data_IF_972430016811
#
_entry.id   IF_972430016811
#
_cell.length_a   1.000
_cell.length_b   1.000
_cell.length_c   1.000
_cell.angle_alpha   90.00
_cell.angle_beta   90.00
_cell.angle_gamma   90.00
#
_symmetry.space_group_name_H-M   'P 1'
#
loop_
_entity.id
_entity.type
_entity.pdbx_description
1 polymer ?
#
# COMPACT_ATOMS: atom_id res chain seq x y z
N UNK A 1 -0.82 -2.71 -45.06
CA UNK A 1 0.14 -3.87 -45.07
C UNK A 1 -0.32 -4.62 -43.91
N UNK A 2 -0.35 -6.14 -44.69
CA UNK A 2 -1.00 -7.03 -43.50
C UNK A 2 -0.11 -7.93 -42.90
N UNK A 3 0.60 -7.40 -42.04
CA UNK A 3 1.04 -8.33 -40.93
C UNK A 3 0.78 -9.97 -41.01
N UNK A 4 -0.04 -10.77 -41.71
CA UNK A 4 -0.39 -12.01 -42.06
C UNK A 4 0.32 -12.98 -41.23
N UNK A 5 1.62 -13.21 -41.47
CA UNK A 5 2.31 -14.25 -40.70
C UNK A 5 3.76 -14.00 -40.19
N UNK A 6 4.28 -14.03 -39.41
CA UNK A 6 5.72 -13.90 -38.52
C UNK A 6 6.57 -14.34 -39.15
N UNK A 7 6.43 -15.00 -40.21
CA UNK A 7 7.35 -15.27 -41.40
C UNK A 7 7.29 -13.98 -42.73
N UNK A 8 6.10 -13.50 -42.88
CA UNK A 8 6.25 -12.36 -43.78
C UNK A 8 7.03 -11.28 -42.58
N UNK A 9 6.46 -10.80 -41.30
CA UNK A 9 7.53 -10.03 -40.93
C UNK A 9 9.01 -10.18 -40.76
N UNK A 10 9.62 -11.57 -40.73
CA UNK A 10 11.07 -11.57 -41.50
C UNK A 10 11.52 -10.66 -42.41
N UNK A 11 10.65 -11.44 -43.46
CA UNK A 11 10.97 -10.48 -44.94
C UNK A 11 10.69 -9.31 -45.22
N UNK A 12 9.97 -8.63 -44.44
CA UNK A 12 9.85 -7.40 -44.28
C UNK A 12 10.50 -6.86 -43.64
N UNK A 13 11.28 -6.62 -42.61
CA UNK A 13 12.10 -6.27 -41.87
C UNK A 13 13.46 -6.61 -42.67
N UNK A 14 13.83 -7.61 -43.22
CA UNK A 14 15.26 -7.58 -44.37
C UNK A 14 15.14 -6.89 -45.18
N UNK A 15 13.80 -6.75 -45.81
CA UNK A 15 13.95 -5.49 -47.51
C UNK A 15 13.68 -4.11 -46.02
N UNK A 16 13.35 -3.66 -45.69
CA UNK A 16 12.89 -2.44 -44.62
C UNK A 16 14.14 -1.66 -44.37
N UNK A 17 15.34 -3.29 -43.88
CA UNK A 17 16.75 -2.40 -43.70
C UNK A 17 17.30 -2.01 -45.16
N UNK A 18 17.08 -3.50 -45.94
CA UNK A 18 17.84 -3.01 -47.40
C UNK A 18 18.01 -1.78 -48.12
N UNK A 19 16.48 -0.78 -47.48
CA UNK A 19 15.95 -0.04 -48.18
C UNK A 19 16.12 1.20 -47.20
N UNK A 20 16.33 1.07 -45.67
CA UNK A 20 16.63 2.53 -45.02
C UNK A 20 15.30 2.78 -44.67
N UNK A 21 14.20 2.15 -44.69
CA UNK A 21 12.81 2.29 -43.82
C UNK A 21 12.68 1.85 -42.83
N UNK A 22 13.47 1.05 -42.19
CA UNK A 22 12.83 0.27 -41.46
C UNK A 22 12.37 0.88 -40.14
N UNK A 23 12.85 2.57 -39.50
CA UNK A 23 12.22 3.08 -38.59
C UNK A 23 10.79 3.32 -39.14
N UNK A 24 10.42 3.60 -40.46
CA UNK A 24 9.25 3.84 -40.50
C UNK A 24 8.17 2.77 -40.54
N UNK A 25 8.67 1.85 -41.11
CA UNK A 25 7.99 0.24 -41.01
C UNK A 25 7.59 -0.35 -39.62
N UNK A 26 8.51 -0.34 -38.50
CA UNK A 26 8.52 -0.84 -36.95
C UNK A 26 7.71 0.63 -36.31
N UNK A 27 7.49 1.93 -36.66
CA UNK A 27 6.45 2.48 -36.02
C UNK A 27 5.97 2.81 -36.47
N UNK A 28 4.90 1.91 -37.77
CA UNK A 28 3.85 2.08 -38.68
C UNK A 28 2.44 1.77 -37.80
N UNK A 29 1.71 2.12 -37.09
CA UNK A 29 0.80 1.76 -36.57
C UNK A 29 -0.61 1.05 -37.75
N UNK A 30 -0.69 0.13 -37.40
CA UNK A 30 -2.11 -0.68 -37.99
C UNK A 30 -3.46 -0.59 -37.14
N UNK A 31 -4.39 -0.04 -38.11
CA UNK A 31 -5.94 -0.44 -37.43
C UNK A 31 -6.36 -1.47 -37.65
N UNK A 32 -6.92 -2.63 -36.88
CA UNK A 32 -7.57 -3.77 -37.51
C UNK A 32 -8.78 -3.70 -35.81
N UNK A 33 -10.09 -4.19 -37.13
CA UNK A 33 -11.25 -4.08 -36.60
C UNK A 33 -11.82 -5.72 -36.41
N UNK A 34 -12.44 -5.58 -35.17
CA UNK A 34 -12.55 -6.81 -35.10
C UNK A 34 -14.02 -6.88 -34.37
N UNK A 35 -14.93 -8.21 -34.52
CA UNK A 35 -16.18 -8.35 -33.76
C UNK A 35 -16.24 -7.55 -33.03
N UNK A 36 -15.81 -7.73 -31.59
CA UNK A 36 -15.44 -7.51 -30.26
C UNK A 36 -14.63 -6.04 -29.80
N UNK A 37 -13.92 -5.48 -30.67
CA UNK A 37 -13.05 -4.34 -30.50
C UNK A 37 -12.14 -3.96 -32.03
N UNK A 38 -11.75 -2.63 -31.51
CA UNK A 38 -10.69 -1.92 -32.49
C UNK A 38 -9.65 -1.77 -31.46
N UNK A 39 -8.45 -2.37 -32.52
CA UNK A 39 -6.60 -2.00 -31.90
C UNK A 39 -5.73 -1.34 -32.53
N UNK A 40 -5.03 -0.80 -33.05
CA UNK A 40 -4.11 -0.03 -33.00
C UNK A 40 -2.84 -0.45 -32.85
N UNK A 41 -2.33 -1.73 -33.63
CA UNK A 41 -0.71 -2.72 -33.67
C UNK A 41 0.22 -1.81 -34.69
N UNK A 42 1.51 -1.93 -33.30
CA UNK A 42 3.00 -1.45 -33.80
C UNK A 42 3.32 -3.06 -34.60
N UNK A 43 4.31 -3.13 -35.67
CA UNK A 43 4.44 -4.65 -35.62
C UNK A 43 5.35 -5.55 -34.50
N UNK A 44 6.03 -4.87 -33.19
CA UNK A 44 5.94 -5.75 -31.99
C UNK A 44 4.62 -5.73 -31.58
N UNK A 45 3.98 -5.32 -31.27
CA UNK A 45 2.56 -5.06 -30.75
C UNK A 45 1.89 -6.29 -31.21
N UNK A 46 2.07 -6.36 -32.64
CA UNK A 46 1.53 -7.80 -33.12
C UNK A 46 2.31 -9.07 -33.20
N UNK A 47 3.12 -8.64 -33.26
CA UNK A 47 4.27 -10.73 -32.77
C UNK A 47 3.88 -10.85 -31.38
N UNK A 48 3.63 -9.88 -30.67
CA UNK A 48 3.43 -9.87 -29.56
C UNK A 48 2.10 -10.95 -29.08
N UNK A 49 1.07 -10.18 -29.58
CA UNK A 49 -0.03 -10.30 -29.76
C UNK A 49 -0.36 -12.14 -30.49
N UNK A 50 0.39 -12.14 -31.22
CA UNK A 50 0.66 -13.44 -32.06
C UNK A 50 1.36 -14.27 -31.23
N UNK A 51 2.00 -14.15 -30.19
CA UNK A 51 2.97 -15.06 -29.27
C UNK A 51 4.15 -15.66 -29.62
N UNK A 52 4.93 -14.93 -30.81
CA UNK A 52 5.73 -15.21 -31.29
C UNK A 52 6.98 -15.06 -31.04
N UNK A 53 7.45 -15.20 -30.14
CA UNK A 53 8.83 -15.10 -29.21
C UNK A 53 10.40 -14.95 -30.36
N UNK A 54 10.66 -15.52 -31.29
CA UNK A 54 11.01 -16.16 -32.33
C UNK A 54 10.94 -15.02 -33.15
N UNK A 55 9.80 -13.92 -33.39
CA UNK A 55 9.85 -13.31 -34.19
C UNK A 55 9.82 -11.76 -33.15
N UNK A 56 9.32 -11.82 -31.94
CA UNK A 56 9.96 -10.72 -30.70
C UNK A 56 11.48 -10.34 -30.66
N UNK A 57 12.05 -11.70 -30.64
CA UNK A 57 13.22 -11.45 -30.53
C UNK A 57 13.72 -10.68 -32.01
N UNK A 58 13.72 -11.23 -32.91
CA UNK A 58 13.95 -10.67 -34.20
C UNK A 58 14.03 -9.09 -34.29
N UNK A 59 12.66 -8.47 -33.85
CA UNK A 59 12.10 -7.18 -33.91
C UNK A 59 13.03 -6.19 -33.21
N UNK A 60 13.35 -7.21 -31.51
CA UNK A 60 14.05 -6.09 -30.63
C UNK A 60 15.11 -6.47 -31.29
N UNK A 61 16.14 -7.09 -31.76
CA UNK A 61 18.02 -7.15 -31.98
C UNK A 61 17.74 -6.00 -33.42
N UNK A 62 16.86 -6.29 -34.18
CA UNK A 62 17.03 -5.60 -35.30
C UNK A 62 16.57 -3.91 -35.24
N UNK A 63 15.53 -3.27 -34.24
CA UNK A 63 15.75 -2.16 -33.50
C UNK A 63 17.17 -1.82 -32.55
N UNK A 64 17.90 -2.67 -32.36
CA UNK A 64 19.07 -2.44 -31.26
C UNK A 64 20.32 -2.02 -32.41
N UNK A 65 20.12 -2.96 -33.59
CA UNK A 65 21.16 -2.70 -34.64
C UNK A 65 21.16 -1.19 -35.18
N UNK A 66 19.46 -1.08 -35.62
CA UNK A 66 19.36 0.26 -36.05
C UNK A 66 19.34 1.90 -35.04
N UNK A 67 19.62 1.35 -33.47
CA UNK A 67 19.55 2.69 -32.45
C UNK A 67 17.57 3.20 -31.87
N UNK A 68 17.18 2.25 -32.70
CA UNK A 68 15.62 2.85 -32.37
C UNK A 68 14.69 1.84 -31.53
N UNK A 69 15.48 0.84 -30.56
CA UNK A 69 14.67 0.14 -29.96
C UNK A 69 14.20 0.86 -28.26
N UNK A 70 14.43 2.03 -27.96
CA UNK A 70 14.05 2.75 -27.19
C UNK A 70 12.49 3.48 -28.14
N UNK A 71 12.16 3.68 -29.15
CA UNK A 71 11.16 4.48 -30.13
C UNK A 71 10.22 3.17 -30.15
N UNK A 72 10.60 2.06 -30.11
CA UNK A 72 9.59 0.56 -30.24
C UNK A 72 9.20 1.07 -28.98
N UNK A 73 10.04 0.57 -27.91
CA UNK A 73 9.60 0.16 -26.64
C UNK A 73 8.72 0.65 -26.07
N UNK A 74 8.70 2.44 -26.50
CA UNK A 74 8.06 3.15 -25.81
C UNK A 74 6.83 3.32 -26.31
N UNK A 75 6.28 2.82 -28.03
CA UNK A 75 5.28 3.50 -28.65
C UNK A 75 4.18 2.01 -28.28
N UNK A 76 3.30 2.61 -27.80
CA UNK A 76 1.92 2.09 -27.30
C UNK A 76 1.00 1.59 -28.20
N UNK A 77 0.49 0.73 -27.90
CA UNK A 77 -1.29 0.83 -28.56
C UNK A 77 -2.45 0.99 -27.65
N UNK A 78 -3.34 1.02 -28.28
CA UNK A 78 -4.86 1.39 -27.53
C UNK A 78 -5.55 0.04 -27.96
N UNK A 79 -6.76 -0.53 -27.48
CA UNK A 79 -7.39 -1.24 -27.64
C UNK A 79 -8.45 -0.40 -26.77
N UNK A 80 -9.55 -0.76 -27.46
CA UNK A 80 -11.33 -0.04 -27.71
C UNK A 80 -11.76 -1.31 -27.90
N UNK A 81 -12.47 -1.91 -26.86
CA UNK A 81 -13.24 -2.61 -26.50
C UNK A 81 -14.93 -2.56 -26.74
N UNK A 82 -16.24 -3.37 -26.85
CA UNK A 82 -17.22 -2.73 -26.98
C UNK A 82 -17.67 -2.76 -25.56
N UNK A 83 -17.43 -3.27 -24.70
CA UNK A 83 -17.71 -2.64 -23.67
C UNK A 83 -16.84 -1.25 -23.29
N UNK A 84 -16.54 -0.45 -23.69
CA UNK A 84 -16.50 0.75 -24.71
C UNK A 84 -15.18 1.28 -22.99
N UNK A 85 -14.46 -0.35 -22.86
CA UNK A 85 -13.47 0.22 -21.64
C UNK A 85 -12.23 0.47 -23.24
N UNK A 86 -11.55 1.24 -23.00
CA UNK A 86 -9.94 1.51 -23.54
C UNK A 86 -8.85 1.33 -22.67
N UNK A 87 -7.55 0.39 -23.51
CA UNK A 87 -6.96 0.16 -22.84
C UNK A 87 -5.34 0.51 -23.83
N UNK A 88 -4.85 1.52 -23.02
CA UNK A 88 -3.36 1.78 -23.54
C UNK A 88 -1.98 1.21 -23.06
N UNK A 89 -1.51 0.00 -23.48
CA UNK A 89 -0.57 -0.41 -23.45
C UNK A 89 0.80 -0.36 -23.50
N UNK A 90 2.09 -0.72 -22.81
CA UNK A 90 3.22 -0.85 -23.53
C UNK A 90 3.62 -2.07 -23.76
N UNK A 91 4.46 -1.92 -24.44
CA UNK A 91 4.46 -3.34 -25.08
C UNK A 91 4.78 -4.40 -24.18
N UNK A 92 5.67 -4.34 -23.27
CA UNK A 92 5.79 -4.54 -22.01
C UNK A 92 4.80 -5.53 -21.61
N UNK A 93 3.59 -4.55 -21.09
CA UNK A 93 2.11 -4.85 -20.21
C UNK A 93 1.56 -5.40 -21.30
N UNK A 94 1.28 -5.28 -22.95
CA UNK A 94 0.81 -5.93 -23.64
C UNK A 94 1.33 -7.45 -23.59
N UNK A 95 2.57 -7.77 -23.26
CA UNK A 95 2.84 -9.66 -23.35
C UNK A 95 2.61 -9.78 -21.97
N UNK A 96 2.46 -8.66 -20.58
CA UNK A 96 1.76 -9.44 -19.38
C UNK A 96 0.58 -9.92 -19.42
N UNK A 97 -0.70 -8.94 -20.50
CA UNK A 97 -1.86 -9.13 -20.48
C UNK A 97 -1.82 -10.65 -20.82
N UNK A 98 -0.62 -10.85 -22.04
CA UNK A 98 -1.11 -12.66 -22.36
C UNK A 98 -0.41 -13.78 -22.18
N UNK A 99 0.32 -13.15 -20.77
CA UNK A 99 1.15 -13.97 -19.56
C UNK A 99 2.16 -14.88 -20.33
N UNK A 100 2.65 -14.17 -21.40
CA UNK A 100 4.08 -14.71 -22.21
C UNK A 100 5.33 -14.26 -21.55
N UNK A 101 5.38 -15.42 -20.60
CA UNK A 101 6.82 -15.31 -19.92
C UNK A 101 8.12 -14.75 -20.65
N UNK A 102 8.34 -15.75 -21.52
CA UNK A 102 9.25 -15.75 -22.74
C UNK A 102 9.45 -14.65 -23.41
N UNK A 103 8.37 -13.82 -23.91
CA UNK A 103 8.28 -12.46 -24.52
C UNK A 103 9.01 -11.30 -23.44
N UNK A 104 7.95 -11.85 -22.13
CA UNK A 104 8.23 -10.32 -20.87
C UNK A 104 9.72 -10.50 -20.96
N UNK A 105 10.62 -11.72 -20.52
CA UNK A 105 12.06 -11.65 -20.02
C UNK A 105 12.87 -11.36 -21.76
N UNK A 106 12.65 -11.62 -22.41
CA UNK A 106 12.97 -10.91 -23.97
C UNK A 106 13.22 -9.57 -24.15
N UNK A 107 11.76 -8.84 -23.38
CA UNK A 107 11.72 -7.08 -23.82
C UNK A 107 12.40 -6.89 -22.52
N UNK A 108 12.53 -7.34 -21.20
CA UNK A 108 13.26 -6.87 -20.45
C UNK A 108 15.28 -7.17 -20.31
N UNK A 109 15.10 -8.22 -21.40
CA UNK A 109 17.02 -8.56 -21.99
C UNK A 109 17.41 -7.53 -22.99
N UNK A 110 16.71 -6.98 -23.70
CA UNK A 110 16.32 -6.19 -24.70
C UNK A 110 16.74 -4.57 -24.36
N UNK A 111 16.15 -4.36 -23.14
CA UNK A 111 16.12 -3.15 -22.27
C UNK A 111 17.25 -3.06 -21.52
N UNK A 112 17.22 -3.85 -20.75
CA UNK A 112 18.69 -4.11 -19.86
C UNK A 112 19.69 -3.69 -20.55
N UNK A 113 20.29 -4.28 -21.82
CA UNK A 113 21.34 -4.43 -22.79
C UNK A 113 21.39 -3.19 -23.66
N UNK A 114 20.51 -2.28 -23.20
CA UNK A 114 20.77 -1.24 -24.31
C UNK A 114 20.30 -0.32 -23.46
N UNK A 115 20.45 -0.11 -21.34
CA UNK A 115 20.30 0.84 -20.11
C UNK A 115 19.05 1.45 -20.57
N UNK A 116 17.94 1.22 -20.81
CA UNK A 116 16.68 1.91 -20.72
C UNK A 116 15.61 0.93 -20.30
N UNK A 117 16.07 -0.38 -18.94
CA UNK A 117 15.58 -0.92 -18.36
C UNK A 117 14.56 0.00 -17.36
N UNK A 118 14.71 1.56 -16.20
CA UNK A 118 14.19 2.06 -15.70
C UNK A 118 13.17 2.67 -16.60
N UNK A 119 13.35 3.24 -17.66
CA UNK A 119 12.41 3.82 -18.90
C UNK A 119 11.05 3.12 -19.04
N UNK A 120 11.49 1.54 -19.30
CA UNK A 120 10.70 0.62 -19.50
C UNK A 120 9.86 0.23 -18.57
N UNK A 121 10.54 0.11 -16.85
CA UNK A 121 10.17 -0.35 -16.26
C UNK A 121 8.94 0.62 -15.10
N UNK A 122 9.21 2.44 -15.42
CA UNK A 122 8.57 2.96 -14.91
C UNK A 122 7.10 3.75 -16.26
N UNK A 123 7.63 3.02 -17.41
CA UNK A 123 6.24 3.04 -18.63
C UNK A 123 4.95 2.74 -18.20
N UNK A 124 4.00 4.15 -18.34
CA UNK A 124 2.31 3.42 -17.72
C UNK A 124 1.65 2.76 -18.42
N UNK A 125 0.71 1.94 -18.05
CA UNK A 125 -0.02 1.60 -18.74
C UNK A 125 -1.69 2.01 -18.34
N UNK A 126 -2.56 2.40 -19.30
CA UNK A 126 -3.72 3.37 -18.26
C UNK A 126 -5.01 2.55 -19.15
N UNK A 127 -5.77 2.22 -18.28
CA UNK A 127 -7.31 1.89 -18.55
C UNK A 127 -8.09 2.44 -17.83
N UNK A 128 -9.34 2.83 -19.04
CA UNK A 128 -10.12 3.82 -18.68
C UNK A 128 -11.62 2.63 -19.36
N UNK A 129 -12.34 3.08 -18.30
CA UNK A 129 -13.42 2.35 -18.22
C UNK A 129 -15.17 3.05 -18.44
N UNK A 130 -15.60 2.90 -19.26
CA UNK A 130 -17.07 3.41 -19.38
C UNK A 130 -18.04 4.05 -17.97
N UNK A 131 -17.82 3.55 -16.93
CA UNK A 131 -17.99 4.63 -15.81
C UNK A 131 -17.04 5.71 -14.95
N UNK A 132 -15.93 6.10 -15.90
CA UNK A 132 -15.18 7.01 -16.07
C UNK A 132 -14.33 6.42 -14.90
N UNK A 133 -13.65 5.34 -14.38
CA UNK A 133 -12.98 4.78 -13.50
C UNK A 133 -11.68 4.87 -14.81
N UNK A 134 -10.81 5.55 -13.69
CA UNK A 134 -8.94 5.24 -15.13
C UNK A 134 -8.50 4.62 -13.99
N UNK A 135 -7.62 3.83 -14.68
CA UNK A 135 -6.68 3.23 -13.76
C UNK A 135 -5.00 3.07 -14.26
N UNK A 136 -4.23 3.96 -13.35
CA UNK A 136 -2.89 3.96 -14.37
C UNK A 136 -2.02 2.83 -13.64
N UNK A 137 -1.59 2.18 -14.01
CA UNK A 137 -0.39 1.07 -13.90
C UNK A 137 0.91 1.10 -14.06
N UNK A 138 2.02 1.18 -12.92
CA UNK A 138 3.72 0.59 -13.16
C UNK A 138 3.48 -0.73 -13.65
N UNK A 139 4.21 -1.00 -14.77
CA UNK A 139 4.33 -2.40 -14.77
C UNK A 139 4.50 -3.68 -13.52
N UNK A 140 5.11 -3.07 -12.70
CA UNK A 140 5.39 -4.03 -11.16
C UNK A 140 4.34 -4.16 -10.74
N UNK A 141 2.90 -2.80 -10.87
CA UNK A 141 1.45 -2.77 -10.70
C UNK A 141 0.87 -3.59 -11.05
N UNK A 142 0.78 -3.52 -12.79
CA UNK A 142 0.02 -3.87 -13.80
C UNK A 142 0.32 -5.67 -13.27
N UNK A 143 1.21 -6.42 -13.10
CA UNK A 143 1.75 -8.04 -12.85
C UNK A 143 1.16 -8.32 -11.96
N UNK A 144 0.85 -7.30 -10.90
CA UNK A 144 0.32 -7.63 -9.38
C UNK A 144 -1.52 -7.80 -9.79
N UNK A 145 -2.14 -6.80 -10.62
CA UNK A 145 -2.84 -6.95 -10.96
C UNK A 145 -3.86 -7.93 -11.40
N UNK A 146 -2.41 -8.93 -12.56
CA UNK A 146 -2.83 -9.59 -13.60
C UNK A 146 -2.35 -10.99 -12.59
N UNK A 147 -1.91 -10.80 -11.54
CA UNK A 147 -2.07 -11.97 -10.49
C UNK A 147 -0.55 -13.00 -11.16
N UNK A 148 0.34 -12.33 -11.92
CA UNK A 148 1.21 -13.24 -12.86
C UNK A 148 2.53 -13.13 -12.03
N UNK A 149 2.82 -13.62 -11.13
CA UNK A 149 3.88 -14.16 -10.24
C UNK A 149 5.31 -14.59 -10.70
N UNK A 150 5.01 -15.25 -11.77
CA UNK A 150 6.60 -15.20 -12.57
C UNK A 150 7.04 -13.98 -13.04
N UNK A 151 6.49 -12.88 -13.30
CA UNK A 151 6.74 -11.95 -13.94
C UNK A 151 6.91 -10.78 -13.12
N UNK A 152 6.45 -10.59 -11.83
CA UNK A 152 6.66 -10.03 -10.52
C UNK A 152 8.22 -10.41 -10.08
N UNK A 153 7.92 -11.62 -10.04
CA UNK A 153 9.48 -12.07 -9.81
C UNK A 153 10.54 -11.43 -10.65
N UNK A 154 10.15 -11.59 -12.10
CA UNK A 154 11.62 -11.43 -12.77
C UNK A 154 11.31 -10.10 -12.95
N UNK A 155 10.37 -8.96 -12.71
CA UNK A 155 10.59 -7.27 -12.59
C UNK A 155 11.43 -7.34 -11.26
N UNK A 156 11.02 -8.03 -10.62
CA UNK A 156 11.94 -7.38 -8.58
C UNK A 156 13.37 -7.76 -8.95
N UNK A 157 13.82 -9.13 -9.81
CA UNK A 157 15.02 -9.88 -10.08
C UNK A 157 15.80 -8.47 -10.89
N UNK A 158 15.40 -8.42 -12.29
CA UNK A 158 16.32 -7.83 -12.89
C UNK A 158 16.23 -5.85 -12.49
N UNK A 159 15.35 -5.47 -11.35
CA UNK A 159 15.10 -4.48 -10.94
C UNK A 159 16.22 -4.55 -9.72
N UNK A 160 16.64 -5.59 -9.18
CA UNK A 160 17.85 -5.65 -8.01
C UNK A 160 19.28 -5.75 -8.56
N UNK A 161 19.25 -6.18 -9.95
CA UNK A 161 20.44 -6.64 -10.81
C UNK A 161 20.66 -5.29 -10.99
N UNK A 162 20.18 -4.61 -11.41
CA UNK A 162 20.38 -3.46 -11.99
C UNK A 162 20.27 -1.85 -11.63
N UNK A 163 20.09 -1.66 -9.80
CA UNK A 163 20.41 -1.14 -8.57
C UNK A 163 19.36 -0.20 -9.04
N UNK A 164 17.92 -0.42 -9.44
CA UNK A 164 16.74 0.41 -9.80
C UNK A 164 15.15 -0.18 -8.47
N UNK A 165 16.04 -0.86 -7.77
CA UNK A 165 14.63 -1.84 -7.18
C UNK A 165 13.96 -0.71 -6.34
N UNK A 166 14.73 -0.14 -5.82
CA UNK A 166 13.80 1.28 -5.11
C UNK A 166 12.69 2.03 -5.77
N UNK A 167 13.55 2.32 -6.62
CA UNK A 167 12.68 3.13 -7.64
C UNK A 167 11.27 2.54 -8.12
N UNK A 168 11.47 1.31 -8.84
CA UNK A 168 10.38 0.53 -8.90
C UNK A 168 9.63 -0.08 -7.44
N UNK A 169 10.09 -0.07 -6.91
CA UNK A 169 9.13 -0.63 -5.20
C UNK A 169 8.77 1.31 -4.85
N UNK A 170 8.93 2.30 -5.13
CA UNK A 170 8.45 3.96 -4.41
C UNK A 170 7.50 4.18 -6.32
N UNK A 171 7.47 3.64 -7.16
CA UNK A 171 6.80 3.93 -8.48
C UNK A 171 5.15 3.93 -7.64
N UNK A 172 4.29 5.02 -7.91
CA UNK A 172 3.21 4.79 -7.70
C UNK A 172 2.21 4.17 -8.62
N UNK A 173 1.18 3.67 -8.58
CA UNK A 173 -0.09 3.43 -9.38
C UNK A 173 -1.34 4.31 -8.61
N UNK A 174 -2.36 4.70 -9.77
CA UNK A 174 -2.89 5.61 -9.47
C UNK A 174 -4.50 5.02 -10.05
N UNK A 175 -5.33 5.00 -9.34
CA UNK A 175 -6.82 4.61 -9.46
C UNK A 175 -7.90 5.85 -8.76
N UNK A 176 -8.57 6.45 -10.13
CA UNK A 176 -9.67 7.65 -10.06
C UNK A 176 -10.88 6.81 -10.56
N UNK A 177 -11.81 6.82 -9.29
CA UNK A 177 -13.24 6.70 -9.85
C UNK A 177 -14.03 7.59 -10.05
N UNK A 178 -15.49 7.62 -10.62
CA UNK A 178 -16.06 8.33 -11.00
C UNK A 178 -16.63 9.44 -10.13
N UNK A 179 -17.02 8.98 -8.68
CA UNK A 179 -17.19 9.92 -7.62
C UNK A 179 -16.41 10.77 -7.23
N UNK A 180 -15.00 10.94 -7.47
CA UNK A 180 -14.05 11.72 -7.88
C UNK A 180 -13.12 11.06 -6.00
N UNK A 181 -12.99 9.83 -6.12
CA UNK A 181 -12.48 9.13 -5.06
C UNK A 181 -11.06 8.92 -5.87
N UNK A 182 -10.13 8.93 -5.26
CA UNK A 182 -8.51 8.55 -5.92
C UNK A 182 -7.76 7.95 -5.18
N UNK A 183 -7.06 7.02 -5.26
CA UNK A 183 -5.91 6.22 -4.52
C UNK A 183 -4.81 6.16 -5.21
N UNK A 184 -3.96 6.24 -4.39
CA UNK A 184 -2.35 6.29 -5.01
C UNK A 184 -1.40 5.08 -4.46
N UNK A 185 -1.35 4.11 -4.74
CA UNK A 185 -0.64 2.91 -3.92
C UNK A 185 0.86 2.94 -4.55
N UNK A 186 1.46 2.29 -3.56
CA UNK A 186 2.88 1.86 -4.10
C UNK A 186 2.91 0.87 -4.06
N UNK A 187 3.49 -0.82 -4.72
CA UNK A 187 3.26 -1.57 -5.21
C UNK A 187 3.38 -2.56 -3.85
N UNK A 188 3.56 -2.35 -3.10
CA UNK A 188 3.49 -2.88 -1.57
C UNK A 188 1.77 -2.68 -0.91
N UNK A 189 1.67 -1.62 -1.19
CA UNK A 189 0.38 -1.38 -0.84
C UNK A 189 -1.27 -1.93 -1.86
N UNK A 190 -0.34 -1.73 -2.98
CA UNK A 190 -1.17 -2.02 -4.21
C UNK A 190 -1.42 -3.72 -3.76
N UNK A 191 -0.23 -4.14 -3.46
CA UNK A 191 -0.40 -5.85 -3.26
C UNK A 191 -1.77 -6.24 -1.92
N UNK A 192 -1.38 -5.65 -1.00
CA UNK A 192 -2.14 -5.47 -0.08
C UNK A 192 -3.71 -5.20 -0.28
N UNK A 193 -4.52 -4.48 -1.28
CA UNK A 193 -5.08 -4.08 -1.99
C UNK A 193 -5.78 -5.14 -2.43
N UNK A 194 -4.66 -5.84 -3.58
CA UNK A 194 -5.01 -7.42 -4.16
C UNK A 194 -5.07 -8.52 -3.24
N UNK A 195 -4.92 -8.72 -1.93
CA UNK A 195 -4.63 -9.54 -1.09
C UNK A 195 -3.94 -10.43 -1.32
N UNK A 196 -3.04 -10.07 -2.29
CA UNK A 196 -1.72 -11.11 -2.53
C UNK A 196 -0.45 -11.26 -1.88
N UNK A 197 -0.80 -12.07 -0.84
CA UNK A 197 0.24 -12.35 0.33
C UNK A 197 1.33 -13.18 -0.24
N UNK A 198 1.41 -13.87 -1.62
CA UNK A 198 2.72 -13.89 -1.97
C UNK A 198 3.30 -12.91 -2.71
N UNK A 199 2.91 -12.29 -3.09
CA UNK A 199 3.73 -11.14 -3.80
C UNK A 199 3.84 -10.14 -2.36
N UNK A 200 3.43 -9.99 -1.55
CA UNK A 200 3.54 -9.13 -0.36
C UNK A 200 5.02 -10.03 0.33
N UNK A 201 5.28 -11.16 0.43
CA UNK A 201 6.27 -11.77 0.93
C UNK A 201 7.43 -11.87 -0.12
N UNK A 202 7.20 -11.93 -1.12
CA UNK A 202 8.07 -11.43 -2.15
C UNK A 202 9.08 -10.27 -2.31
N UNK A 203 7.98 -8.75 -2.11
CA UNK A 203 8.68 -7.41 -1.81
C UNK A 203 9.02 -6.91 -0.46
N UNK A 204 8.39 -7.66 0.62
CA UNK A 204 9.21 -7.94 1.98
C UNK A 204 10.65 -8.54 1.56
N UNK A 205 10.50 -9.82 1.25
CA UNK A 205 11.70 -10.64 1.02
C UNK A 205 13.00 -9.96 0.68
N UNK A 206 12.65 -8.62 -0.73
CA UNK A 206 14.07 -8.76 -1.78
C UNK A 206 13.87 -7.39 -0.66
N UNK A 207 13.34 -6.74 -0.37
CA UNK A 207 13.77 -5.10 0.22
C UNK A 207 14.43 -5.70 1.37
N UNK A 208 14.28 -6.35 2.31
CA UNK A 208 15.07 -7.05 3.25
C UNK A 208 16.36 -7.16 2.69
N UNK A 209 16.64 -7.90 1.61
CA UNK A 209 17.87 -8.42 1.12
C UNK A 209 18.66 -7.25 0.67
N UNK A 210 18.17 -6.27 0.34
CA UNK A 210 18.88 -5.21 -0.06
C UNK A 210 18.74 -4.10 0.56
N UNK A 211 18.21 -4.33 1.99
CA UNK A 211 18.28 -2.84 3.13
C UNK A 211 17.10 -1.70 3.06
N UNK A 212 16.44 -1.60 2.06
CA UNK A 212 15.74 -0.80 1.62
C UNK A 212 14.18 -0.90 2.55
N UNK A 213 13.87 -1.96 3.01
CA UNK A 213 12.71 -2.76 4.04
C UNK A 213 12.41 -1.57 4.62
N UNK A 214 12.98 -0.64 5.25
CA UNK A 214 12.31 0.49 6.67
C UNK A 214 11.85 1.57 4.94
N UNK A 215 12.52 1.45 4.25
CA UNK A 215 11.98 3.00 3.18
C UNK A 215 10.56 2.26 2.78
N UNK A 216 10.82 0.93 2.34
CA UNK A 216 9.43 0.79 2.13
C UNK A 216 8.62 0.56 2.57
N UNK A 217 8.80 0.18 4.21
CA UNK A 217 7.20 0.27 5.12
C UNK A 217 6.78 1.15 5.17
N UNK A 218 7.69 2.83 5.33
CA UNK A 218 7.62 3.97 5.81
C UNK A 218 6.46 4.47 4.19
N UNK A 219 7.13 4.08 3.47
CA UNK A 219 6.36 4.58 2.03
C UNK A 219 4.80 4.38 2.33
N UNK A 220 4.36 5.61 2.22
CA UNK A 220 3.04 6.47 2.09
C UNK A 220 2.13 6.60 1.03
N UNK A 221 0.64 5.73 1.08
CA UNK A 221 -0.22 5.44 -0.12
C UNK A 221 -1.17 6.44 0.66
N UNK A 222 -2.23 6.90 -0.46
CA UNK A 222 -2.92 8.20 -0.26
C UNK A 222 -4.16 7.93 -0.93
N UNK A 223 -5.26 8.19 -0.29
CA UNK A 223 -6.31 7.92 -0.17
C UNK A 223 -7.30 9.05 -0.53
N UNK A 224 -7.90 9.60 -1.06
CA UNK A 224 -8.46 11.18 -1.29
C UNK A 224 -10.33 10.21 -1.25
N UNK A 225 -11.08 11.04 -0.83
CA UNK A 225 -12.77 10.43 -0.92
C UNK A 225 -13.08 11.66 -1.46
N UNK A 226 -14.37 11.45 -1.77
CA UNK A 226 -15.06 12.34 -2.74
C UNK A 226 -15.73 13.80 -1.54
N UNK A 227 -15.94 13.23 -0.13
CA UNK A 227 -16.36 14.33 0.53
C UNK A 227 -15.23 15.42 0.95
N UNK A 228 -13.78 14.86 0.31
CA UNK A 228 -12.57 15.62 1.13
C UNK A 228 -11.99 15.24 2.31
N UNK A 229 -12.23 14.33 2.82
CA UNK A 229 -10.98 13.09 3.56
C UNK A 229 -10.44 12.72 2.64
N UNK A 230 -9.38 13.02 3.22
CA UNK A 230 -7.75 12.43 3.09
C UNK A 230 -6.93 11.65 3.70
N UNK A 231 -6.42 10.61 3.15
CA UNK A 231 -5.72 9.87 4.24
C UNK A 231 -4.52 9.17 3.77
N UNK A 232 -3.48 9.76 4.35
CA UNK A 232 -2.05 8.73 4.22
C UNK A 232 -1.46 7.70 5.15
N UNK A 233 -1.70 6.65 4.64
CA UNK A 233 -1.19 5.13 5.51
C UNK A 233 0.00 4.70 4.71
N UNK A 234 1.17 4.40 5.77
CA UNK A 234 2.15 3.56 5.97
C UNK A 234 1.59 2.59 5.63
N UNK A 235 2.29 1.43 4.37
CA UNK A 235 1.80 0.00 4.15
C UNK A 235 0.94 -0.60 5.25
N UNK A 236 1.48 -0.82 6.80
CA UNK A 236 0.80 -1.85 8.16
C UNK A 236 -0.49 -0.81 8.21
N UNK A 237 -0.57 0.39 8.15
CA UNK A 237 -1.69 1.06 8.58
C UNK A 237 -3.02 0.39 7.39
N UNK A 238 -2.31 0.38 6.15
CA UNK A 238 -3.46 0.46 5.00
C UNK A 238 -3.58 -1.05 5.19
N UNK A 239 -2.69 -2.10 5.66
CA UNK A 239 -3.53 -3.61 5.54
C UNK A 239 -3.90 -3.47 7.13
N UNK A 240 -4.25 -3.13 8.07
CA UNK A 240 -4.95 -2.45 9.19
C UNK A 240 -6.54 -1.79 8.51
N UNK A 241 -6.86 -0.94 7.57
CA UNK A 241 -7.70 -0.32 7.14
C UNK A 241 -8.96 -1.45 6.38
N UNK A 242 -7.63 -2.21 5.48
CA UNK A 242 -8.25 -3.04 4.63
C UNK A 242 -8.39 -4.67 5.40
N UNK A 243 -8.08 -4.59 6.72
CA UNK A 243 -8.60 -5.81 7.68
C UNK A 243 -7.74 -6.86 7.08
N UNK A 244 -6.76 -6.71 6.77
CA UNK A 244 -5.91 -7.96 5.84
C UNK A 244 -4.81 -8.63 6.90
N UNK A 245 -5.38 -9.25 7.88
CA UNK A 245 -4.34 -9.92 9.00
C UNK A 245 -3.48 -10.76 8.27
N UNK A 246 -3.44 -11.49 7.33
CA UNK A 246 -2.13 -12.09 6.59
C UNK A 246 -0.66 -11.07 6.52
N UNK A 247 -1.63 -9.82 5.71
CA UNK A 247 -0.43 -8.66 5.49
C UNK A 247 -0.24 -8.02 6.83
N UNK A 248 -0.78 -7.90 7.84
CA UNK A 248 -0.39 -7.11 9.26
C UNK A 248 0.41 -8.41 9.53
N UNK A 249 0.51 -9.95 9.95
CA UNK A 249 1.34 -11.07 10.79
C UNK A 249 2.88 -10.46 9.50
N UNK A 250 2.75 -10.69 8.34
CA UNK A 250 3.93 -10.85 7.70
C UNK A 250 5.07 -9.59 7.82
N UNK A 251 4.52 -8.36 7.82
CA UNK A 251 4.73 -6.80 7.88
C UNK A 251 5.48 -6.93 9.48
N UNK A 252 5.11 -7.44 10.25
CA UNK A 252 4.99 -7.11 11.63
C UNK A 252 6.01 -8.37 11.80
N UNK A 253 6.40 -9.77 11.88
CA UNK A 253 7.11 -10.57 11.51
C UNK A 253 8.45 -9.92 11.14
N UNK A 254 8.69 -9.32 9.76
CA UNK A 254 9.66 -9.28 8.95
C UNK A 254 10.17 -8.16 9.56
N UNK A 255 9.14 -7.05 10.18
CA UNK A 255 9.76 -5.87 10.85
C UNK A 255 10.64 -6.24 12.15
N UNK A 256 10.33 -7.43 12.74
CA UNK A 256 10.79 -8.36 14.00
C UNK A 256 12.15 -8.38 14.06
N UNK A 257 12.16 -9.21 12.57
CA UNK A 257 13.52 -9.92 11.99
C UNK A 257 14.36 -9.02 11.74
N UNK A 258 14.32 -7.72 11.64
CA UNK A 258 15.32 -6.45 10.73
C UNK A 258 15.20 -5.61 12.32
N UNK A 259 15.19 -5.95 13.21
CA UNK A 259 14.89 -4.50 14.08
C UNK A 259 14.45 -3.25 14.40
N UNK A 260 13.48 -3.31 13.11
CA UNK A 260 12.83 -2.19 12.77
C UNK A 260 11.59 -2.10 13.59
N UNK A 261 11.30 -3.36 14.20
CA UNK A 261 9.63 -3.23 14.84
C UNK A 261 8.97 -2.16 15.21
N UNK A 262 9.64 -1.51 16.57
CA UNK A 262 9.76 -0.47 17.50
C UNK A 262 9.12 0.98 16.61
N UNK A 263 10.00 1.06 15.84
CA UNK A 263 9.80 2.41 14.64
C UNK A 263 8.80 2.03 13.83
N UNK A 264 8.44 1.05 13.53
CA UNK A 264 7.09 0.81 12.65
C UNK A 264 6.19 0.69 13.72
N UNK A 265 5.91 0.16 14.73
CA UNK A 265 4.69 0.24 16.18
C UNK A 265 4.49 1.63 16.06
N UNK A 266 5.79 2.50 16.69
CA UNK A 266 5.59 4.28 16.74
C UNK A 266 5.30 4.90 16.07
N UNK A 267 5.20 4.25 14.12
CA UNK A 267 4.80 5.42 13.57
C UNK A 267 3.18 5.59 13.48
N UNK A 268 3.19 6.86 13.58
CA UNK A 268 1.72 7.67 13.70
C UNK A 268 1.15 7.85 11.92
N UNK A 269 -0.36 7.81 12.48
CA UNK A 269 -1.42 8.04 10.92
C UNK A 269 -1.95 9.48 11.56
N UNK A 270 -2.23 10.70 10.42
CA UNK A 270 -3.30 11.63 11.08
C UNK A 270 -3.92 11.58 10.02
N UNK A 271 -5.19 11.79 10.63
CA UNK A 271 -6.28 11.87 9.60
C UNK A 271 -7.18 13.40 9.89
N UNK A 272 -7.47 13.80 8.89
CA UNK A 272 -7.99 15.44 8.56
C UNK A 272 -9.04 14.89 8.17
N UNK A 273 -10.34 15.49 9.09
CA UNK A 273 -11.66 15.59 8.53
C UNK A 273 -11.87 16.80 8.03
N UNK A 274 -13.26 16.60 7.44
CA UNK A 274 -13.69 17.64 6.61
C UNK A 274 -14.20 19.36 7.32
N UNK A 275 -14.65 18.35 9.00
CA UNK A 275 -14.67 19.75 9.79
C UNK A 275 -13.51 20.44 10.47
N UNK A 276 -12.61 20.05 10.00
CA UNK A 276 -11.30 20.34 10.75
C UNK A 276 -10.98 19.76 11.82
N UNK A 277 -11.39 18.56 12.39
CA UNK A 277 -11.20 17.91 13.23
C UNK A 277 -10.05 17.07 12.54
N UNK A 278 -8.55 16.57 13.75
CA UNK A 278 -7.38 16.18 13.19
C UNK A 278 -6.90 15.38 14.26
N UNK A 279 -6.72 13.88 14.28
CA UNK A 279 -6.55 13.00 14.47
C UNK A 279 -5.23 12.20 14.44
N UNK A 280 -3.96 12.41 15.51
CA UNK A 280 -2.67 11.40 15.01
C UNK A 280 -3.23 9.74 16.05
N UNK A 281 -3.03 9.20 15.29
CA UNK A 281 -3.51 7.62 15.71
C UNK A 281 -1.85 6.83 15.61
N UNK A 282 -1.45 6.67 16.50
CA UNK A 282 -0.78 5.35 17.01
C UNK A 282 -1.03 4.04 16.16
N UNK A 283 -0.34 3.68 15.91
CA UNK A 283 -0.52 1.52 15.10
C UNK A 283 -1.64 1.29 15.87
N UNK A 284 -1.52 0.62 16.87
CA UNK A 284 -2.73 0.24 18.02
C UNK A 284 -3.99 1.14 17.91
N UNK A 285 -4.17 2.70 18.26
CA UNK A 285 -4.76 3.43 18.68
C UNK A 285 -5.87 3.19 16.81
N UNK A 286 -5.12 3.27 15.34
CA UNK A 286 -5.66 3.52 14.28
C UNK A 286 -7.03 1.65 14.51
N UNK A 287 -5.70 0.74 14.96
CA UNK A 287 -6.49 -0.41 15.01
C UNK A 287 -7.45 -0.77 15.49
N UNK A 288 -7.92 0.22 16.81
CA UNK A 288 -9.28 0.32 17.33
C UNK A 288 -10.08 0.94 16.97
N UNK A 289 -9.83 2.03 16.15
CA UNK A 289 -10.46 3.02 15.18
C UNK A 289 -11.10 2.08 14.25
N UNK A 290 -10.23 1.34 13.46
CA UNK A 290 -11.34 0.43 12.48
C UNK A 290 -11.75 -0.75 13.07
N UNK A 291 -11.72 -1.07 14.32
CA UNK A 291 -12.22 -2.28 14.91
C UNK A 291 -12.27 -3.37 14.27
N UNK A 292 -10.00 -3.45 14.14
CA UNK A 292 -10.07 -4.89 13.81
C UNK A 292 -8.87 -5.32 14.75
N UNK A 293 -9.80 -6.34 15.18
CA UNK A 293 -9.80 -7.07 16.84
C UNK A 293 -8.64 -8.27 16.17
N UNK A 294 -8.36 -8.73 15.30
CA UNK A 294 -7.54 -9.16 14.60
C UNK A 294 -5.75 -8.60 14.72
N UNK A 295 -5.85 -7.63 14.20
CA UNK A 295 -4.37 -6.24 14.31
C UNK A 295 -4.46 -6.27 15.72
N UNK A 296 -5.09 -5.71 16.73
CA UNK A 296 -4.87 -5.59 18.20
C UNK A 296 -4.36 -6.41 18.46
N UNK A 297 -5.05 -7.67 18.43
CA UNK A 297 -4.32 -8.85 19.17
C UNK A 297 -2.66 -8.98 18.62
N UNK A 298 -2.67 -9.05 17.51
CA UNK A 298 -1.33 -9.34 17.08
C UNK A 298 0.18 -8.17 17.21
N UNK A 299 -0.40 -6.80 17.10
CA UNK A 299 0.17 -5.86 17.60
C UNK A 299 0.47 -5.86 19.31
N UNK A 300 -0.50 -6.49 20.13
CA UNK A 300 -0.42 -6.96 21.50
C UNK A 300 0.50 -7.84 21.84
N UNK A 301 0.25 -8.79 21.48
CA UNK A 301 1.28 -10.36 20.96
C UNK A 301 3.27 -9.85 20.62
N UNK A 302 3.17 -9.60 19.47
CA UNK A 302 4.56 -9.18 19.26
C UNK A 302 5.44 -7.80 20.09
N UNK A 303 4.23 -6.83 20.42
CA UNK A 303 4.92 -5.93 21.38
C UNK A 303 5.73 -6.95 22.95
N UNK A 304 4.26 -8.09 23.12
CA UNK A 304 5.03 -8.35 24.46
C UNK A 304 6.10 -9.46 24.26
N UNK A 305 6.06 -9.68 23.33
CA UNK A 305 7.19 -10.94 23.01
C UNK A 305 8.51 -9.93 22.67
N UNK A 306 8.42 -9.07 22.34
CA UNK A 306 9.71 -8.07 22.12
C UNK A 306 9.69 -6.99 23.71
N UNK A 307 9.40 -7.07 24.59
CA UNK A 307 9.55 -6.64 25.61
C UNK A 307 9.21 -4.47 25.71
N UNK A 308 8.70 -4.30 24.37
CA UNK A 308 8.15 -3.07 23.76
C UNK A 308 6.12 -3.08 24.22
N UNK A 309 5.48 -3.79 24.75
CA UNK A 309 4.17 -3.80 25.10
C UNK A 309 3.83 -2.68 26.20
N UNK A 310 4.71 -2.13 27.34
CA UNK A 310 4.52 -0.82 28.08
C UNK A 310 4.61 0.60 27.32
N UNK A 311 5.76 0.42 26.36
CA UNK A 311 5.77 1.18 25.12
C UNK A 311 4.66 1.64 24.66
N UNK A 312 4.01 1.01 23.42
CA UNK A 312 3.05 0.60 23.08
C UNK A 312 1.42 0.83 23.54
N UNK A 313 1.24 0.45 24.76
CA UNK A 313 0.13 0.80 25.71
C UNK A 313 -0.05 2.12 26.45
N UNK A 314 1.35 2.88 26.21
CA UNK A 314 1.50 4.37 27.44
C UNK A 314 1.42 5.39 25.70
N UNK A 315 1.70 4.55 24.78
CA UNK A 315 1.96 5.61 23.52
C UNK A 315 0.42 6.67 23.50
N UNK A 316 0.98 8.13 23.12
CA UNK A 316 0.11 9.01 23.37
C UNK A 316 -0.80 9.37 21.56
N UNK A 317 -2.27 9.42 22.10
CA UNK A 317 -3.06 9.61 20.71
C UNK A 317 -3.49 11.23 20.74
N UNK A 318 -3.41 12.33 19.89
CA UNK A 318 -3.31 13.41 19.66
C UNK A 318 -5.26 13.88 18.89
N UNK A 319 -6.16 14.33 19.68
CA UNK A 319 -7.41 14.91 19.04
C UNK A 319 -7.42 16.38 19.18
N UNK A 320 -7.29 16.68 17.78
CA UNK A 320 -8.00 18.41 17.78
C UNK A 320 -9.59 18.35 17.73
N UNK A 321 -10.13 19.29 18.63
CA UNK A 321 -11.67 19.11 18.64
C UNK A 321 -12.12 20.14 17.67
N UNK A 322 -13.21 20.62 17.59
CA UNK A 322 -13.54 21.55 16.97
C UNK A 322 -13.70 22.58 17.57
N UNK A 323 -14.00 22.39 18.78
CA UNK A 323 -13.88 23.72 19.93
C UNK A 323 -12.87 24.19 20.34
N UNK A 324 -11.80 23.62 19.84
CA UNK A 324 -10.21 23.79 20.21
C UNK A 324 -9.77 23.44 21.04
N UNK A 325 -10.63 22.55 21.73
CA UNK A 325 -9.62 21.60 22.51
C UNK A 325 -8.96 20.88 21.93
N UNK A 326 -7.78 20.36 22.89
CA UNK A 326 -7.07 19.40 22.32
C UNK A 326 -7.06 18.13 23.69
N UNK A 327 -7.19 16.92 23.25
CA UNK A 327 -7.33 15.72 24.17
C UNK A 327 -6.42 14.71 23.36
N UNK A 328 -5.46 14.78 24.84
CA UNK A 328 -4.38 13.64 24.47
C UNK A 328 -4.47 12.05 25.38
N UNK A 329 -4.93 11.20 24.74
CA UNK A 329 -5.37 9.92 25.77
C UNK A 329 -4.42 8.39 25.61
N UNK A 330 -4.52 7.87 26.05
CA UNK A 330 -3.75 6.37 25.92
C UNK A 330 -4.77 5.74 25.06
N UNK A 331 -4.00 4.76 24.65
CA UNK A 331 -5.19 3.57 23.75
C UNK A 331 -6.25 3.29 24.22
N UNK A 332 -5.88 2.59 25.64
CA UNK A 332 -6.72 2.17 26.83
C UNK A 332 -8.32 3.13 26.74
N UNK A 333 -7.81 4.56 27.34
CA UNK A 333 -8.33 5.58 27.00
C UNK A 333 -9.13 5.99 25.66
N UNK A 334 -8.57 5.62 24.89
CA UNK A 334 -9.00 5.77 23.61
C UNK A 334 -10.22 4.35 22.96
N UNK A 335 -9.99 3.26 23.06
CA UNK A 335 -11.00 2.03 23.56
C UNK A 335 -12.08 2.44 24.32
N UNK A 336 -11.65 2.80 25.53
CA UNK A 336 -12.88 3.58 26.23
C UNK A 336 -13.68 4.83 25.52
N UNK A 337 -13.46 5.63 25.00
CA UNK A 337 -14.00 6.89 24.08
C UNK A 337 -14.54 6.13 22.89
N UNK A 338 -14.56 5.27 22.58
CA UNK A 338 -14.73 4.49 21.04
C UNK A 338 -15.94 3.12 21.36
N UNK A 339 -15.96 3.46 23.01
CA UNK A 339 -16.81 2.21 23.40
C UNK A 339 -16.56 0.31 22.90
N UNK A 340 -15.17 0.60 22.71
CA UNK A 340 -14.47 -0.93 22.20
C UNK A 340 -14.43 -1.83 23.17
N UNK A 341 -15.16 -2.30 23.80
CA UNK A 341 -14.79 -3.25 24.77
C UNK A 341 -14.40 -4.82 25.08
N UNK A 342 -14.36 -4.94 23.34
CA UNK A 342 -13.25 -6.00 23.18
C UNK A 342 -11.66 -5.82 23.07
N UNK A 343 -11.86 -4.38 23.03
CA UNK A 343 -10.46 -3.96 22.72
C UNK A 343 -9.80 -3.42 24.05
N UNK A 344 -10.62 -3.04 25.50
CA UNK A 344 -10.64 -2.64 26.09
C UNK A 344 -10.12 -3.97 26.70
N UNK A 345 -10.96 -5.38 26.85
CA UNK A 345 -10.44 -6.52 27.47
C UNK A 345 -9.24 -6.89 26.79
N UNK A 346 -8.85 -7.17 26.14
CA UNK A 346 -7.57 -7.44 25.09
C UNK A 346 -6.18 -6.64 25.84
N UNK A 347 -6.71 -5.45 26.00
CA UNK A 347 -5.27 -4.92 26.45
C UNK A 347 -5.09 -5.13 28.32
N UNK A 348 -6.23 -4.92 28.85
CA UNK A 348 -6.42 -5.45 30.41
C UNK A 348 -5.34 -7.32 30.53
N UNK A 349 -6.07 -7.52 29.85
CA UNK A 349 -5.77 -9.06 29.78
C UNK A 349 -4.31 -9.01 29.58
N UNK A 350 -3.82 -8.60 28.58
CA UNK A 350 -2.22 -8.55 28.10
C UNK A 350 -1.45 -7.73 29.67
N UNK A 351 -1.95 -6.93 29.81
CA UNK A 351 -1.41 -5.88 30.68
C UNK A 351 -1.79 -6.62 32.22
N UNK A 352 -2.10 -7.59 32.32
CA UNK A 352 -2.76 -7.91 33.64
C UNK A 352 -1.21 -9.06 33.56
N UNK A 353 -1.46 -10.04 32.46
CA UNK A 353 0.07 -10.75 32.16
C UNK A 353 1.23 -10.59 32.09
N UNK A 354 1.41 -9.30 31.96
CA UNK A 354 3.04 -8.77 32.03
C UNK A 354 2.70 -7.60 33.32
N UNK A 355 2.47 -8.04 34.31
CA UNK A 355 2.36 -6.81 35.39
C UNK A 355 2.21 -5.74 35.46
N UNK A 356 2.05 -5.10 34.68
CA UNK A 356 2.03 -3.15 34.05
C UNK A 356 1.06 -2.99 33.91
N UNK A 357 -0.20 -3.65 34.73
CA UNK A 357 -1.53 -3.85 34.55
C UNK A 357 -2.18 -1.95 36.11
N UNK A 358 -1.19 -2.10 36.79
CA UNK A 358 -1.08 -1.00 37.69
C UNK A 358 -0.79 0.72 37.10
N UNK A 359 0.11 0.40 36.23
CA UNK A 359 0.50 1.49 35.34
C UNK A 359 0.33 2.04 33.90
N UNK A 360 -0.83 0.69 33.55
CA UNK A 360 -1.66 1.24 32.43
C UNK A 360 -2.69 1.73 33.08
N UNK A 361 -3.49 1.25 34.08
CA UNK A 361 -4.40 1.91 34.93
C UNK A 361 -4.20 3.22 35.59
N UNK A 362 -3.38 3.45 36.20
CA UNK A 362 -2.49 5.04 36.65
C UNK A 362 -2.61 6.06 35.59
N UNK A 363 -2.25 5.61 34.14
CA UNK A 363 -2.12 6.61 32.97
C UNK A 363 -3.17 7.25 32.73
N UNK A 364 -2.69 8.74 32.95
CA UNK A 364 -3.68 9.70 32.92
C UNK A 364 -3.89 10.23 31.12
N UNK A 365 -4.98 10.76 31.02
CA UNK A 365 -5.51 11.23 30.03
C UNK A 365 -5.81 12.91 30.53
N UNK A 366 -5.48 13.42 29.44
CA UNK A 366 -5.19 15.12 29.23
C UNK A 366 -6.37 15.85 28.29
N UNK A 367 -7.14 16.88 28.72
CA UNK A 367 -8.09 17.56 28.14
C UNK A 367 -7.76 18.84 28.22
N UNK A 368 -7.29 19.33 27.11
CA UNK A 368 -6.62 20.46 27.25
C UNK A 368 -7.82 21.82 26.74
N UNK A 369 -7.92 22.88 27.38
CA UNK A 369 -9.09 23.90 26.65
C UNK A 369 -8.42 24.99 26.42
N UNK A 370 -9.45 26.05 25.63
CA UNK A 370 -8.59 27.09 24.55
C UNK A 370 -8.25 28.09 25.82
N UNK A 371 -9.01 28.30 26.91
CA UNK A 371 -8.81 28.77 28.22
C UNK A 371 -7.27 28.69 28.77
N UNK A 372 -6.97 27.30 28.30
CA UNK A 372 -5.92 27.08 29.08
C UNK A 372 -5.98 25.99 30.21
N UNK A 373 -7.31 26.10 30.67
CA UNK A 373 -7.54 24.77 31.86
C UNK A 373 -7.32 23.71 31.34
N UNK A 374 -6.59 23.01 32.21
CA UNK A 374 -6.21 21.14 32.09
C UNK A 374 -6.97 20.46 32.69
N UNK A 375 -7.43 19.80 32.56
CA UNK A 375 -8.29 18.00 32.95
C UNK A 375 -7.39 17.26 32.66
N UNK A 376 -7.21 16.31 33.89
CA UNK A 376 -6.22 15.09 33.62
C UNK A 376 -7.39 13.99 35.05
N UNK A 377 -7.55 12.76 34.16
CA UNK A 377 -7.89 11.77 34.81
C UNK A 377 -7.30 10.30 34.23
N UNK A 378 -7.68 9.65 35.20
CA UNK A 378 -7.03 8.07 34.95
C UNK A 378 -8.08 7.16 34.23
N UNK A 379 -8.15 5.93 33.76
CA UNK A 379 -8.61 5.63 32.54
C UNK A 379 -9.94 5.11 32.93
N UNK A 380 -9.86 4.84 34.60
CA UNK A 380 -11.32 4.41 35.33
C UNK A 380 -12.38 5.74 35.44
N UNK A 381 -11.85 6.91 35.88
CA UNK A 381 -12.54 8.08 35.85
C UNK A 381 -12.89 8.48 34.70
N UNK A 382 -12.44 8.31 33.39
CA UNK A 382 -12.56 8.43 32.07
C UNK A 382 -13.84 7.95 31.73
N UNK A 383 -13.77 6.59 31.75
CA UNK A 383 -14.73 6.23 31.91
C UNK A 383 -16.33 6.17 32.37
N UNK A 384 -16.04 6.45 33.41
CA UNK A 384 -17.60 6.66 34.27
C UNK A 384 -17.91 8.02 33.83
N UNK A 385 -16.75 9.30 33.01
CA UNK A 385 -17.12 9.97 32.60
C UNK A 385 -17.95 9.76 31.06
N UNK A 386 -17.48 9.02 30.33
CA UNK A 386 -18.05 8.73 29.22
C UNK A 386 -18.96 7.55 29.62
N UNK A 387 -19.60 7.56 30.72
CA UNK A 387 -20.77 6.43 30.88
C UNK A 387 -20.63 4.86 30.44
N UNK A 388 -19.47 4.50 30.15
CA UNK A 388 -19.07 3.04 29.96
C UNK A 388 -18.99 2.22 30.90
N UNK A 389 -20.23 1.34 30.86
CA UNK A 389 -20.17 0.84 32.79
C UNK A 389 -19.61 -0.46 32.11
N UNK A 390 -19.48 -1.07 30.57
CA UNK A 390 -19.18 -2.20 30.44
C UNK A 390 -17.08 -2.21 30.55
N UNK A 391 -16.95 -0.75 30.15
CA UNK A 391 -15.08 -0.58 30.61
C UNK A 391 -15.09 -0.58 32.04
N UNK A 392 -16.09 0.29 32.74
CA UNK A 392 -15.94 0.17 34.37
C UNK A 392 -15.79 -1.25 35.00
N UNK A 393 -16.65 -1.63 34.52
CA UNK A 393 -17.16 -3.19 35.13
C UNK A 393 -15.36 -3.78 34.91
N UNK A 394 -15.10 -3.89 33.33
CA UNK A 394 -13.81 -4.82 32.81
C UNK A 394 -12.46 -4.09 33.78
N UNK A 395 -12.38 -3.01 34.24
CA UNK A 395 -11.23 -2.54 34.86
C UNK A 395 -11.39 -3.41 36.40
N UNK A 396 -12.68 -2.73 37.19
CA UNK A 396 -12.70 -3.20 38.20
C UNK A 396 -12.87 -4.48 38.19
N UNK A 397 -13.15 -5.58 37.44
CA UNK A 397 -12.92 -6.81 38.01
C UNK A 397 -11.47 -7.37 37.55
N UNK A 398 -10.77 -6.94 36.42
CA UNK A 398 -9.19 -7.26 36.67
C UNK A 398 -8.40 -6.81 37.54
N UNK A 399 -8.89 -5.10 37.79
CA UNK A 399 -8.24 -4.89 39.48
C UNK A 399 -8.21 -5.85 40.95
N UNK A 400 -9.58 -5.76 40.97
CA UNK A 400 -10.15 -6.48 42.20
C UNK A 400 -8.87 -8.18 41.81
N UNK A 401 -9.09 -9.27 41.04
CA UNK A 401 -8.25 -9.96 40.23
C UNK A 401 -7.12 -10.31 41.05
N UNK A 402 -5.92 -8.70 40.84
CA UNK A 402 -5.01 -8.39 40.56
C UNK A 402 -4.55 -7.78 42.53
N UNK A 403 -5.63 -7.79 42.88
CA UNK A 403 -5.03 -7.17 44.20
C UNK A 403 -4.88 -5.24 44.55
N UNK A 404 -5.33 -4.99 43.47
CA UNK A 404 -4.91 -3.55 43.05
C UNK A 404 -6.44 -2.37 43.26
N UNK A 405 -7.58 -3.42 43.28
CA UNK A 405 -8.66 -2.36 43.72
C UNK A 405 -8.92 -0.90 44.48
N UNK A 406 -8.36 -1.00 45.59
CA UNK A 406 -8.47 -0.13 46.01
C UNK A 406 -7.46 1.51 45.79
N UNK A 407 -6.48 1.07 45.48
CA UNK A 407 -5.70 1.66 44.58
C UNK A 407 -5.98 2.51 43.45
N UNK A 408 -6.90 1.76 42.45
CA UNK A 408 -7.47 2.34 41.21
C UNK A 408 -8.58 3.08 41.46
N UNK A 409 -9.44 2.81 43.05
CA UNK A 409 -10.82 3.41 43.43
C UNK A 409 -10.38 4.53 44.09
N UNK A 410 -9.21 5.19 44.60
CA UNK A 410 -8.93 6.84 44.14
C UNK A 410 -8.29 7.32 43.51
N UNK A 411 -9.27 7.11 42.36
CA UNK A 411 -9.27 7.60 41.28
C UNK A 411 -9.30 9.09 41.04
N UNK A 412 -8.27 9.79 40.79
CA UNK A 412 -8.29 11.20 40.63
C UNK A 412 -8.64 12.26 39.61
N UNK A 413 -9.16 13.29 39.10
CA UNK A 413 -9.73 14.57 38.57
C UNK A 413 -9.14 15.27 38.64
N UNK A 414 -8.43 15.79 38.21
CA UNK A 414 -7.45 16.95 38.48
C UNK A 414 -7.60 17.84 37.40
N UNK A 415 -8.10 19.02 38.00
CA UNK A 415 -8.40 20.48 36.94
C UNK A 415 -7.49 21.50 37.65
N UNK A 416 -6.72 21.74 36.52
CA UNK A 416 -5.70 22.56 36.63
C UNK A 416 -6.13 24.05 35.62
N UNK A 417 -6.16 25.25 36.70
CA UNK A 417 -6.75 26.61 35.90
C UNK A 417 -4.88 27.20 35.48
N UNK A 418 -4.75 27.81 34.85
CA UNK A 418 -4.26 28.74 34.24
C UNK A 418 -4.57 29.67 33.97
N UNK A 419 -4.41 30.58 35.48
CA UNK A 419 -4.81 31.97 34.97
C UNK A 419 -3.62 32.69 34.28
N UNK A 420 -4.07 33.10 33.28
CA UNK A 420 -3.45 33.77 32.38
C UNK A 420 -3.08 35.33 32.99
#
# INVERSE_FOLDING_TARGET
MFWKDSKAIKEILVAAEENSILKDILNTTTTMKYLDREVTYTPLAYVILRRDSIAVEKVLRVAKENGILRDILDTTITIKHLDSREVTYTPLAHAMFWEDGKIIKEILVAAEENSILKDILDATTTIKYLDGQEEIYTPLTYAISCKNSKTIEEILKVSKENDILKDILDATTTIKYLDGQKEIYTPLTYAISCKNSKTIEEILKISKENGILKDILDATTTIKCPDGHEETCAPLTYAILRKDSIAVEKMLRVAKENDILKDILDATTTIKHSDSREVTYTLLAYAILRENSIAIEEILKISKENSILKDILNATITIKCLDGRRVTVTPLAYAILRKDSMAVEKMLRVAKENGILKDILDATTTIKYPDGQEETCTPLAYAILRKDSIAVEKMLRVAKENGILKDILNTTITIKIIKK
#
